data_IF_573230208453
#
_entry.id   IF_573230208453
#
_cell.length_a   1.000
_cell.length_b   1.000
_cell.length_c   1.000
_cell.angle_alpha   90.00
_cell.angle_beta   90.00
_cell.angle_gamma   90.00
#
_symmetry.space_group_name_H-M   'P 1'
#
loop_
_entity.id
_entity.type
_entity.pdbx_description
1 polymer ?
#
# COMPACT_ATOMS: atom_id res chain seq x y z
N UNK A 1 11.02 12.92 1.87
CA UNK A 1 9.46 13.67 2.53
C UNK A 1 8.76 12.73 3.07
N UNK A 2 7.76 11.40 2.43
CA UNK A 2 6.76 10.76 3.49
C UNK A 2 7.45 9.97 4.47
N UNK A 3 8.76 9.54 4.43
CA UNK A 3 9.69 8.87 5.62
C UNK A 3 9.64 9.58 6.73
N UNK A 4 9.76 11.47 6.12
CA UNK A 4 10.17 12.29 7.58
C UNK A 4 8.27 12.70 7.95
N UNK A 5 7.30 13.14 7.10
CA UNK A 5 6.34 13.34 7.83
C UNK A 5 5.97 12.18 8.78
N UNK A 6 6.05 10.52 8.37
CA UNK A 6 6.02 9.30 9.06
C UNK A 6 6.34 9.80 10.09
N UNK A 7 7.55 10.54 10.74
CA UNK A 7 8.02 10.55 11.91
C UNK A 7 7.25 11.47 12.72
N UNK A 8 7.39 12.37 12.54
CA UNK A 8 7.17 13.42 13.24
C UNK A 8 5.19 13.76 13.70
N UNK A 9 4.40 13.17 12.07
CA UNK A 9 2.80 13.21 12.42
C UNK A 9 2.15 11.73 12.45
N UNK A 10 2.14 12.05 13.85
CA UNK A 10 0.87 11.61 14.36
C UNK A 10 -0.07 10.76 13.81
N UNK A 11 -0.98 11.49 13.52
CA UNK A 11 -2.28 11.33 12.81
C UNK A 11 -1.75 10.72 11.57
N UNK A 12 -1.12 10.59 10.74
CA UNK A 12 -0.27 10.21 9.36
C UNK A 12 0.30 8.73 10.42
N UNK A 13 0.62 8.72 11.02
CA UNK A 13 1.24 7.66 11.44
C UNK A 13 0.25 6.90 12.14
N UNK A 14 -0.36 7.26 12.47
CA UNK A 14 -1.62 6.22 13.78
C UNK A 14 -2.64 5.96 12.11
N UNK A 15 -2.50 6.74 11.26
CA UNK A 15 -3.54 5.83 10.22
C UNK A 15 -2.89 5.00 9.08
N UNK A 16 -1.36 4.64 9.35
CA UNK A 16 -0.92 4.07 8.43
C UNK A 16 -0.06 2.59 9.16
N UNK A 17 -0.27 2.90 10.71
CA UNK A 17 -0.59 1.60 11.66
C UNK A 17 -1.85 0.81 11.60
N UNK A 18 -2.97 1.55 11.37
CA UNK A 18 -3.95 1.01 11.37
C UNK A 18 -3.92 0.36 9.94
N UNK A 19 -3.46 1.12 8.98
CA UNK A 19 -3.77 0.08 7.81
C UNK A 19 -2.55 -1.14 7.85
N UNK A 20 -1.60 -1.06 8.75
CA UNK A 20 -0.75 -2.36 8.82
C UNK A 20 -2.11 -3.31 9.82
N UNK A 21 -2.46 -3.03 10.53
CA UNK A 21 -3.05 -3.97 11.24
C UNK A 21 -4.19 -4.25 10.40
N UNK A 22 -5.28 -3.46 9.51
CA UNK A 22 -5.88 -3.89 8.38
C UNK A 22 -5.56 -4.96 7.39
N UNK A 23 -4.22 -4.68 7.10
CA UNK A 23 -3.72 -6.09 6.27
C UNK A 23 -3.09 -7.10 7.16
N UNK A 24 -3.14 -7.04 7.64
CA UNK A 24 -2.72 -8.47 8.64
C UNK A 24 -4.02 -9.21 9.27
N UNK A 25 -5.00 -8.50 9.19
CA UNK A 25 -6.53 -8.52 9.71
C UNK A 25 -7.10 -9.73 8.20
N UNK A 26 -7.32 -8.86 6.89
CA UNK A 26 -6.92 -9.54 5.84
C UNK A 26 -6.28 -10.45 5.60
N UNK A 27 -4.90 -10.85 5.65
CA UNK A 27 -4.24 -11.83 5.52
C UNK A 27 -4.62 -13.34 6.38
N UNK A 28 -5.13 -12.71 7.32
CA UNK A 28 -5.17 -13.68 9.26
C UNK A 28 -6.77 -14.52 8.32
N UNK A 29 -7.35 -13.84 7.76
CA UNK A 29 -8.75 -14.58 7.48
C UNK A 29 -8.60 -15.45 6.15
N UNK A 30 -7.52 -15.25 5.60
CA UNK A 30 -7.86 -15.82 4.68
C UNK A 30 -7.43 -17.67 5.20
N UNK A 31 -6.54 -18.03 6.37
CA UNK A 31 -7.01 -19.50 7.14
C UNK A 31 -5.19 -19.76 6.95
N UNK A 32 -4.31 -19.16 6.34
CA UNK A 32 -2.92 -19.74 5.86
C UNK A 32 -2.20 -19.09 7.28
N UNK A 33 -1.69 -19.61 7.37
CA UNK A 33 -0.35 -19.58 8.95
C UNK A 33 1.04 -19.52 7.96
N UNK A 34 1.99 -18.05 7.88
CA UNK A 34 3.41 -18.15 7.31
C UNK A 34 3.80 -17.18 8.60
N UNK A 35 4.76 -18.46 9.41
CA UNK A 35 5.83 -17.81 10.35
C UNK A 35 6.69 -16.83 9.78
N UNK A 36 7.27 -17.04 9.05
CA UNK A 36 8.28 -16.11 8.32
C UNK A 36 7.71 -14.52 8.30
N UNK A 37 6.75 -14.42 8.21
CA UNK A 37 5.49 -13.08 7.88
C UNK A 37 4.83 -12.55 8.57
N UNK A 38 5.28 -13.12 9.70
CA UNK A 38 4.00 -12.71 11.17
C UNK A 38 5.02 -11.13 11.03
N UNK A 39 4.16 -10.35 11.59
CA UNK A 39 3.67 -8.86 11.41
C UNK A 39 4.40 -8.21 10.25
N UNK A 40 4.48 -8.83 9.12
CA UNK A 40 4.75 -8.33 8.25
C UNK A 40 3.93 -7.73 7.56
N UNK A 41 3.71 -6.63 6.99
CA UNK A 41 2.93 -6.41 5.60
C UNK A 41 3.19 -5.42 4.36
N UNK A 42 2.82 -4.65 3.87
CA UNK A 42 3.45 -4.10 2.61
C UNK A 42 3.98 -3.06 2.85
N UNK A 43 5.66 -2.61 1.71
CA UNK A 43 5.59 -1.74 1.64
C UNK A 43 6.27 -0.94 2.61
N UNK A 44 6.65 -1.94 4.04
CA UNK A 44 7.67 -1.28 5.09
C UNK A 44 6.65 -0.62 6.04
N UNK A 45 5.87 -0.74 5.95
CA UNK A 45 4.93 -0.76 7.11
C UNK A 45 4.70 -1.35 8.36
N UNK A 46 4.61 -0.77 9.19
CA UNK A 46 3.73 0.33 9.52
C UNK A 46 5.23 1.39 10.28
N UNK A 47 6.52 1.03 10.42
CA UNK A 47 7.30 2.14 10.68
C UNK A 47 8.10 3.18 9.83
N UNK A 48 7.76 2.48 8.42
CA UNK A 48 8.99 3.28 7.10
C UNK A 48 8.14 3.19 5.79
N UNK A 49 8.32 4.11 5.05
CA UNK A 49 8.15 4.21 3.51
C UNK A 49 9.49 3.70 2.96
N UNK A 50 9.56 1.79 2.51
CA UNK A 50 10.05 0.94 1.92
C UNK A 50 10.05 1.34 -0.05
N UNK A 51 9.02 0.92 -0.29
CA UNK A 51 8.85 0.41 -1.74
C UNK A 51 7.41 0.98 -1.79
N UNK A 52 7.16 2.21 -2.67
CA UNK A 52 5.76 2.89 -2.87
C UNK A 52 5.09 1.64 -4.12
N UNK A 53 5.27 1.00 -4.74
CA UNK A 53 4.44 -0.16 -5.40
C UNK A 53 3.51 -0.89 -4.31
N UNK A 54 4.23 -1.61 -3.70
CA UNK A 54 3.35 -2.01 -2.59
C UNK A 54 2.61 -1.32 -2.15
N UNK A 55 2.82 -0.09 -1.76
CA UNK A 55 2.00 0.66 -0.60
C UNK A 55 0.69 1.00 -1.60
N UNK A 56 1.11 1.45 -2.87
CA UNK A 56 -0.23 1.12 -4.04
C UNK A 56 -0.87 -0.02 -4.43
N UNK A 57 -0.39 -0.85 -4.37
CA UNK A 57 -1.17 -2.18 -4.50
C UNK A 57 -1.88 -2.56 -3.25
N UNK A 58 -1.56 -2.32 -1.86
CA UNK A 58 -2.24 -2.47 -0.74
C UNK A 58 -3.70 -1.36 -0.62
N UNK A 59 -3.20 -0.55 -1.18
CA UNK A 59 -4.33 0.81 -1.53
C UNK A 59 -5.34 0.70 -2.31
N UNK A 60 -4.78 -0.32 -3.46
CA UNK A 60 -6.06 -0.62 -4.65
C UNK A 60 -6.91 -2.06 -4.09
N UNK A 61 -6.33 -2.54 -3.34
CA UNK A 61 -6.83 -3.61 -2.66
C UNK A 61 -7.94 -3.47 -1.50
N UNK A 62 -7.39 -2.63 -0.78
CA UNK A 62 -7.76 -2.59 0.63
C UNK A 62 -9.03 -1.31 0.63
N UNK A 63 -9.09 -0.38 -0.74
CA UNK A 63 -9.91 0.70 -0.86
C UNK A 63 -8.68 2.16 -0.44
N UNK A 64 -9.56 2.95 -1.07
CA UNK A 64 -9.10 4.62 -0.93
C UNK A 64 -9.52 5.12 0.44
N UNK A 65 -8.52 5.79 0.97
CA UNK A 65 -8.49 5.94 2.39
C UNK A 65 -8.00 5.31 3.28
N UNK A 66 -7.48 3.79 3.20
CA UNK A 66 -7.40 3.04 4.48
C UNK A 66 -5.33 3.10 4.23
N UNK A 67 -4.86 3.41 2.79
CA UNK A 67 -3.59 3.70 2.91
C UNK A 67 -2.69 4.97 2.54
N UNK A 68 -2.80 5.74 3.01
CA UNK A 68 -3.11 7.27 2.72
C UNK A 68 -1.51 7.80 2.32
N UNK A 69 -0.41 6.95 2.32
CA UNK A 69 1.01 6.97 1.78
C UNK A 69 0.79 5.99 0.49
N UNK A 70 -0.32 4.92 0.49
CA UNK A 70 -0.05 4.60 -1.09
C UNK A 70 -0.87 5.31 -2.08
N UNK A 71 -1.91 5.46 -1.24
CA UNK A 71 -3.49 6.65 -1.93
C UNK A 71 -2.61 8.08 -2.71
N UNK A 72 -1.88 8.17 -2.02
CA UNK A 72 -0.66 9.61 -2.37
C UNK A 72 0.13 9.36 -3.45
N UNK A 73 0.91 8.00 -3.56
CA UNK A 73 1.52 7.27 -4.35
C UNK A 73 0.59 6.83 -5.68
N UNK A 74 -0.23 6.37 -5.83
CA UNK A 74 -1.21 6.22 -6.55
C UNK A 74 -1.65 7.12 -7.25
N UNK A 75 -1.83 8.76 -6.85
CA UNK A 75 -2.50 9.32 -6.99
C UNK A 75 -0.81 10.36 -8.28
N UNK A 76 0.28 10.05 -7.82
CA UNK A 76 1.26 10.62 -8.44
C UNK A 76 1.57 9.72 -9.78
N UNK A 77 0.69 8.38 -10.07
CA UNK A 77 0.56 7.85 -11.16
C UNK A 77 0.44 8.50 -12.33
N UNK A 78 0.83 8.51 -13.51
CA UNK A 78 -0.13 8.80 -14.84
C UNK A 78 -0.50 8.15 -15.04
N UNK A 79 -2.27 7.95 -15.60
CA UNK A 79 -3.23 7.26 -15.93
C UNK A 79 -3.14 6.06 -17.41
N UNK A 80 -1.37 5.90 -17.34
CA UNK A 80 -0.63 5.12 -18.83
C UNK A 80 -1.82 3.78 -19.15
N UNK A 81 -2.74 3.46 -18.08
CA UNK A 81 -3.57 2.32 -18.10
C UNK A 81 -4.67 2.74 -19.20
N UNK A 82 -4.90 3.83 -18.97
CA UNK A 82 -6.20 4.51 -19.84
C UNK A 82 -5.62 4.81 -21.04
N UNK A 83 -4.43 3.94 -21.95
CA UNK A 83 -4.14 4.04 -23.08
C UNK A 83 -4.48 3.09 -23.98
N UNK A 84 -5.50 2.56 -24.02
CA UNK A 84 -5.60 1.37 -24.67
C UNK A 84 -5.92 0.37 -23.82
N UNK A 85 -6.51 -1.16 -24.02
CA UNK A 85 -6.66 -2.31 -23.26
C UNK A 85 -4.70 -3.20 -23.45
N UNK A 86 -5.01 -3.94 -22.38
CA UNK A 86 -3.52 -4.87 -22.23
C UNK A 86 -2.84 -5.88 -23.84
N UNK A 87 -4.59 -5.61 -24.66
CA UNK A 87 -4.19 -6.04 -26.27
C UNK A 87 -3.59 -4.88 -27.11
N UNK A 88 -4.34 -3.97 -26.88
CA UNK A 88 -3.70 -3.07 -27.93
C UNK A 88 -2.63 -2.05 -27.88
N UNK A 89 -1.84 -2.47 -26.04
CA UNK A 89 -0.76 -1.91 -26.18
C UNK A 89 0.12 -3.31 -26.27
N UNK A 90 0.44 -4.31 -26.30
CA UNK A 90 1.15 -5.36 -26.62
C UNK A 90 1.54 -5.85 -28.10
N UNK A 91 0.97 -4.76 -28.80
CA UNK A 91 1.35 -4.80 -30.63
C UNK A 91 2.29 -3.49 -30.67
N UNK A 92 2.66 -2.18 -29.69
CA UNK A 92 3.98 -1.54 -29.82
C UNK A 92 4.62 -1.12 -29.65
#
# INVERSE_FOLDING_TARGET
EMNERLAIDAELSGQYRAAHDDYLAARAALGIDVPEIVDISAGGMPDRVKCLHSLIAHSLAAGEGVNPLGDEALALLPKWWLNGNCLERRDQ
#
